data_IF_034696046320
#
_entry.id   IF_034696046320
#
_cell.length_a   1.000
_cell.length_b   1.000
_cell.length_c   1.000
_cell.angle_alpha   90.00
_cell.angle_beta   90.00
_cell.angle_gamma   90.00
#
_symmetry.space_group_name_H-M   'P 1'
#
loop_
_entity.id
_entity.type
_entity.pdbx_description
1 polymer ?
#
# COMPACT_ATOMS: atom_id res chain seq x y z
N UNK A 1 1.67 -7.86 12.17
CA UNK A 1 0.79 -6.60 12.07
C UNK A 1 -0.09 -6.43 12.73
N UNK A 2 -1.00 -4.78 12.87
CA UNK A 2 -1.75 -4.83 14.12
C UNK A 2 -3.31 -5.39 13.51
N UNK A 3 -3.78 -5.32 14.37
CA UNK A 3 -4.96 -6.45 14.28
C UNK A 3 -6.28 -5.02 14.46
N UNK A 4 -6.91 -5.22 13.18
CA UNK A 4 -8.16 -4.16 13.90
C UNK A 4 -9.53 -4.41 14.94
N UNK A 5 -9.53 -3.22 15.74
CA UNK A 5 -10.43 -3.78 16.67
C UNK A 5 -11.76 -2.79 16.11
N UNK A 6 -12.22 -2.15 14.80
CA UNK A 6 -12.92 -1.86 14.62
C UNK A 6 -13.95 -2.55 13.47
N UNK A 7 -14.98 -2.19 12.70
CA UNK A 7 -15.48 -2.51 11.22
C UNK A 7 -14.62 -1.55 10.38
N UNK A 8 -14.45 -0.51 11.17
CA UNK A 8 -13.94 0.63 10.01
C UNK A 8 -12.54 0.76 10.33
N UNK A 9 -11.91 -0.22 10.89
CA UNK A 9 -10.26 -0.01 11.13
C UNK A 9 -9.87 -1.94 9.55
N UNK A 10 -10.95 -2.27 9.98
CA UNK A 10 -10.84 -3.49 9.03
C UNK A 10 -10.93 -3.05 7.52
N UNK A 11 -12.08 -2.18 7.36
CA UNK A 11 -12.22 -1.79 5.86
C UNK A 11 -10.74 -0.98 5.22
N UNK A 12 -10.43 -0.11 6.36
CA UNK A 12 -9.53 0.81 5.83
C UNK A 12 -8.40 0.13 5.59
N UNK A 13 -7.46 -1.12 6.86
CA UNK A 13 -6.57 -1.84 6.39
C UNK A 13 -7.25 -2.68 5.09
N UNK A 14 -7.69 -3.19 4.80
CA UNK A 14 -8.13 -4.62 3.43
C UNK A 14 -7.84 -3.02 2.30
N UNK A 15 -8.61 -2.15 1.95
CA UNK A 15 -8.32 -1.03 1.46
C UNK A 15 -6.80 -0.59 1.28
N UNK A 16 -6.26 -0.09 2.06
CA UNK A 16 -4.86 -0.01 2.13
C UNK A 16 -3.75 -0.98 1.67
N UNK A 17 -4.25 -2.29 2.35
CA UNK A 17 -3.45 -3.45 1.96
C UNK A 17 -3.81 -3.81 0.90
N UNK A 18 -4.67 -3.94 -0.40
CA UNK A 18 -4.78 -4.24 -1.64
C UNK A 18 -4.66 -3.66 -2.22
N UNK A 19 -4.42 -2.03 -1.84
CA UNK A 19 -3.73 -0.73 -2.98
C UNK A 19 -2.15 -1.14 -2.66
N UNK A 20 -1.85 -1.31 -1.02
CA UNK A 20 -0.17 -1.22 -1.06
C UNK A 20 -0.14 -2.49 -1.97
N UNK A 21 -0.39 -3.93 -1.72
CA UNK A 21 0.33 -4.82 -2.98
C UNK A 21 -0.32 -4.72 -4.09
N UNK A 22 -0.86 -3.63 -4.74
CA UNK A 22 -0.95 -3.38 -6.42
C UNK A 22 -0.10 -2.48 -6.75
N UNK A 23 0.45 -1.71 -5.25
CA UNK A 23 1.68 -0.56 -5.98
C UNK A 23 2.98 -1.65 -5.80
N UNK A 24 3.15 -2.14 -4.96
CA UNK A 24 4.64 -3.38 -5.34
C UNK A 24 4.48 -3.97 -6.31
N UNK A 25 3.32 -4.83 -6.59
CA UNK A 25 3.49 -5.74 -8.09
C UNK A 25 3.44 -4.76 -8.92
N UNK A 26 2.70 -3.67 -9.29
CA UNK A 26 3.32 -2.70 -10.42
C UNK A 26 4.52 -2.57 -10.57
N UNK A 27 5.28 -2.16 -9.64
CA UNK A 27 6.84 -1.87 -9.09
C UNK A 27 7.94 -3.11 -9.84
N UNK A 28 7.62 -4.64 -8.86
CA UNK A 28 8.14 -5.40 -9.59
C UNK A 28 7.69 -5.79 -11.15
N UNK A 29 6.92 -5.63 -11.72
CA UNK A 29 6.43 -5.94 -13.07
C UNK A 29 7.03 -4.73 -13.53
N UNK A 30 8.23 -3.69 -13.08
CA UNK A 30 8.92 -3.27 -14.29
C UNK A 30 10.29 -3.34 -14.63
N UNK A 31 10.81 -4.59 -13.68
CA UNK A 31 11.65 -5.53 -14.13
C UNK A 31 11.63 -6.68 -14.30
N UNK A 32 10.29 -7.19 -14.72
CA UNK A 32 10.13 -8.58 -15.31
C UNK A 32 10.02 -8.30 -16.77
N UNK A 33 10.17 -9.36 -17.94
CA UNK A 33 9.70 -9.77 -18.95
C UNK A 33 8.76 -9.02 -19.36
N UNK A 34 8.43 -8.48 -20.93
CA UNK A 34 7.15 -7.92 -21.17
C UNK A 34 5.72 -8.68 -21.31
N UNK A 35 5.81 -9.78 -21.29
CA UNK A 35 5.28 -11.03 -21.36
C UNK A 35 4.42 -11.19 -20.32
N UNK A 36 5.32 -11.36 -18.95
CA UNK A 36 4.96 -11.80 -17.50
C UNK A 36 4.60 -10.52 -16.84
N UNK A 37 4.98 -9.00 -16.58
CA UNK A 37 4.87 -7.79 -16.48
C UNK A 37 3.21 -7.33 -17.38
N UNK A 38 3.21 -7.95 -18.51
CA UNK A 38 1.73 -7.68 -19.11
C UNK A 38 0.20 -8.54 -18.15
N UNK A 39 0.42 -10.31 -17.94
CA UNK A 39 -0.12 -10.35 -17.07
C UNK A 39 -0.13 -9.72 -15.99
N UNK A 40 0.89 -9.66 -15.13
CA UNK A 40 0.78 -8.73 -13.69
C UNK A 40 -0.03 -7.49 -13.72
N UNK A 41 -0.01 -6.57 -14.83
CA UNK A 41 -0.95 -5.83 -14.95
C UNK A 41 -1.89 -6.02 -15.21
N UNK A 42 -2.80 -7.08 -16.32
CA UNK A 42 -4.19 -7.47 -16.25
C UNK A 42 -4.91 -7.88 -15.16
N UNK A 43 -4.06 -8.42 -14.23
CA UNK A 43 -4.73 -9.20 -12.48
C UNK A 43 -5.30 -8.25 -12.03
N UNK A 44 -4.27 -6.81 -12.12
CA UNK A 44 -4.37 -5.88 -10.72
C UNK A 44 -5.40 -4.92 -11.45
N UNK A 45 -5.54 -4.71 -13.03
CA UNK A 45 -6.64 -4.02 -13.60
C UNK A 45 -8.31 -4.48 -12.88
N UNK A 46 -8.25 -5.90 -12.63
CA UNK A 46 -9.63 -6.80 -12.35
C UNK A 46 -9.76 -5.99 -11.16
N UNK A 47 -8.76 -5.48 -10.07
CA UNK A 47 -9.01 -5.49 -8.44
C UNK A 47 -10.64 -4.38 -8.27
N UNK A 48 -11.59 -4.44 -8.54
CA UNK A 48 -12.76 -3.17 -8.43
C UNK A 48 -13.03 -3.64 -6.75
N UNK A 49 -12.66 -4.53 -5.77
CA UNK A 49 -12.94 -4.99 -4.38
C UNK A 49 -13.39 -4.15 -4.00
N UNK A 50 -11.92 -3.07 -3.47
CA UNK A 50 -12.25 -2.30 -2.87
C UNK A 50 -12.60 -1.03 -2.46
N UNK A 51 -13.46 -0.10 -3.67
CA UNK A 51 -13.51 1.07 -3.85
C UNK A 51 -14.79 1.53 -3.04
N UNK A 52 -16.09 0.14 -2.77
CA UNK A 52 -17.02 0.44 -2.02
C UNK A 52 -16.77 1.27 -0.27
N UNK A 53 -15.11 1.05 0.20
CA UNK A 53 -14.72 1.15 1.48
C UNK A 53 -14.68 2.60 1.61
N UNK A 54 -14.39 3.25 0.34
CA UNK A 54 -14.08 5.21 0.46
C UNK A 54 -15.38 5.56 0.41
N UNK A 55 -16.52 5.60 0.32
CA UNK A 55 -17.59 5.70 0.56
C UNK A 55 -18.55 5.60 1.84
N UNK A 56 -18.09 4.21 2.84
CA UNK A 56 -18.25 4.22 4.14
C UNK A 56 -17.24 4.60 4.66
N UNK A 57 -16.41 4.97 4.87
CA UNK A 57 -15.53 5.19 5.52
C UNK A 57 -15.35 6.91 5.42
N UNK A 58 -15.59 7.77 4.42
CA UNK A 58 -16.01 9.30 4.35
C UNK A 58 -17.21 9.40 4.81
N UNK A 59 -18.49 8.91 5.03
CA UNK A 59 -19.51 8.69 5.50
C UNK A 59 -19.60 8.41 6.91
N UNK A 60 -18.58 7.77 7.56
CA UNK A 60 -18.49 7.95 8.77
C UNK A 60 -17.44 9.08 9.22
N UNK A 61 -16.56 9.40 9.01
CA UNK A 61 -15.25 10.30 9.23
C UNK A 61 -16.20 11.84 9.22
N UNK A 62 -17.30 12.11 8.08
CA UNK A 62 -17.76 13.13 8.26
C UNK A 62 -18.85 13.22 9.10
N UNK A 63 -19.44 12.01 9.68
CA UNK A 63 -20.37 11.78 10.83
C UNK A 63 -19.29 12.42 11.89
N UNK A 64 -18.18 11.89 12.12
CA UNK A 64 -17.36 11.77 13.60
C UNK A 64 -16.19 12.20 13.00
N UNK A 65 -15.99 13.48 13.93
CA UNK A 65 -14.43 13.89 13.99
C UNK A 65 -13.84 12.96 14.91
N UNK A 66 -14.07 12.58 16.04
CA UNK A 66 -12.99 11.06 16.69
C UNK A 66 -12.98 9.68 15.91
N UNK A 67 -14.09 9.61 15.22
CA UNK A 67 -13.86 8.66 13.93
C UNK A 67 -12.24 8.96 12.99
N UNK A 68 -12.60 10.12 12.59
CA UNK A 68 -11.58 10.70 11.82
C UNK A 68 -10.24 10.98 12.44
N UNK A 69 -9.78 11.50 13.52
CA UNK A 69 -9.11 11.13 14.14
C UNK A 69 -7.81 9.42 14.81
N UNK A 70 -9.05 8.92 14.66
CA UNK A 70 -8.93 7.28 15.05
C UNK A 70 -8.39 6.74 13.92
N UNK A 71 -9.13 6.85 12.74
CA UNK A 71 -8.69 6.59 11.64
C UNK A 71 -7.69 6.98 11.07
N UNK A 72 -7.22 8.02 10.85
CA UNK A 72 -5.86 8.60 10.30
C UNK A 72 -4.49 8.31 11.28
N UNK A 73 -4.75 7.98 12.54
CA UNK A 73 -3.86 7.37 13.17
C UNK A 73 -3.16 6.35 12.93
N UNK A 74 -4.47 5.04 13.03
CA UNK A 74 -4.75 3.42 12.37
C UNK A 74 -3.84 3.81 10.96
N UNK A 75 -4.50 4.58 10.55
CA UNK A 75 -3.53 4.61 8.43
C UNK A 75 -1.55 4.85 8.84
N UNK A 76 -1.71 6.02 9.72
CA UNK A 76 -0.74 5.83 10.00
C UNK A 76 0.66 4.82 10.61
N UNK A 77 -0.12 4.10 11.47
CA UNK A 77 0.41 2.89 11.94
C UNK A 77 0.13 1.51 10.86
N UNK A 78 -0.49 1.24 10.23
CA UNK A 78 -0.79 0.61 8.98
C UNK A 78 0.51 0.57 7.65
N UNK A 79 0.66 1.63 7.84
CA UNK A 79 2.03 2.37 7.00
C UNK A 79 3.54 1.72 7.23
N UNK A 80 3.73 2.48 8.52
CA UNK A 80 4.87 2.48 9.56
C UNK A 80 5.00 0.79 9.51
N UNK A 81 4.28 -0.21 9.93
CA UNK A 81 4.35 -1.70 9.83
C UNK A 81 4.21 -1.78 8.33
N UNK A 82 4.08 -1.47 7.44
CA UNK A 82 4.15 -2.62 6.21
C UNK A 82 5.54 -1.99 5.64
N UNK A 83 6.04 -0.55 5.89
CA UNK A 83 7.47 -0.30 5.75
C UNK A 83 8.20 -1.34 6.53
N UNK A 84 8.05 -1.35 7.73
CA UNK A 84 9.20 -2.07 8.61
C UNK A 84 8.71 -3.51 8.40
N UNK A 85 8.02 -4.22 7.84
CA UNK A 85 7.49 -5.54 7.40
C UNK A 85 8.36 -5.66 5.97
N UNK A 86 8.35 -4.84 5.02
CA UNK A 86 8.86 -5.00 3.73
C UNK A 86 10.37 -4.69 4.01
N UNK A 87 11.21 -4.01 4.40
CA UNK A 87 12.32 -3.75 5.31
C UNK A 87 13.00 -5.13 5.38
N UNK A 88 12.22 -5.86 6.62
CA UNK A 88 12.60 -7.25 7.12
C UNK A 88 12.38 -7.85 6.06
N UNK A 89 11.89 -8.16 4.95
CA UNK A 89 11.65 -9.14 4.02
C UNK A 89 12.84 -9.06 3.09
N UNK A 90 13.32 -7.45 2.91
CA UNK A 90 14.22 -7.34 1.92
C UNK A 90 15.65 -7.32 2.40
N UNK A 91 15.60 -7.55 3.91
CA UNK A 91 16.91 -8.13 4.37
C UNK A 91 17.30 -9.23 4.67
N UNK A 92 16.20 -10.14 4.57
CA UNK A 92 16.07 -11.75 4.89
C UNK A 92 16.76 -12.18 3.42
N UNK A 93 16.16 -11.99 2.44
CA UNK A 93 15.86 -12.43 1.25
C UNK A 93 16.80 -11.12 -0.14
N UNK A 94 18.12 -11.27 0.08
CA UNK A 94 19.16 -10.69 -0.97
C UNK A 94 18.82 -10.92 -2.00
N UNK A 95 18.47 -12.28 -2.75
CA UNK A 95 17.50 -12.42 -4.15
C UNK A 95 16.73 -11.66 -4.03
N UNK A 96 15.98 -11.35 -3.89
CA UNK A 96 14.60 -10.39 -3.87
C UNK A 96 15.41 -9.06 -4.42
N UNK A 97 16.28 -8.53 -3.61
CA UNK A 97 17.12 -7.37 -3.89
C UNK A 97 17.43 -7.38 -5.38
N UNK A 98 18.06 -8.37 -5.70
CA UNK A 98 18.83 -8.73 -6.83
C UNK A 98 17.78 -8.63 -8.06
N UNK A 99 16.63 -9.28 -7.69
CA UNK A 99 15.76 -9.61 -8.65
C UNK A 99 15.24 -8.09 -9.34
N UNK A 100 15.10 -7.27 -8.28
CA UNK A 100 14.46 -6.26 -8.18
C UNK A 100 15.47 -4.72 -8.84
N UNK A 101 16.51 -5.12 -8.46
CA UNK A 101 17.41 -3.90 -8.92
C UNK A 101 18.39 -4.27 -9.13
N UNK A 102 17.94 -4.70 -10.63
CA UNK A 102 19.07 -5.30 -12.11
C UNK A 102 19.88 -3.81 -12.25
N UNK A 103 20.63 -3.25 -11.43
CA UNK A 103 21.48 -2.24 -11.47
C UNK A 103 22.54 -2.23 -10.28
N UNK A 104 23.92 -1.91 -9.96
CA UNK A 104 24.59 -1.12 -8.65
C UNK A 104 23.85 0.26 -8.28
N UNK A 105 22.80 0.03 -8.01
CA UNK A 105 22.07 1.73 -7.43
C UNK A 105 20.88 1.38 -6.86
N UNK A 106 20.77 -0.29 -6.48
CA UNK A 106 19.76 -0.79 -5.66
C UNK A 106 19.68 -0.48 -4.64
N UNK A 107 20.47 0.48 -3.52
CA UNK A 107 19.78 0.97 -2.68
C UNK A 107 18.52 2.55 -2.77
N UNK A 108 19.49 3.17 -4.16
CA UNK A 108 18.54 4.74 -4.62
C UNK A 108 17.42 4.12 -5.05
N UNK A 109 17.17 3.12 -5.94
CA UNK A 109 15.74 2.56 -6.51
C UNK A 109 14.58 2.49 -4.77
N UNK A 110 15.65 1.99 -3.88
CA UNK A 110 14.46 1.10 -2.73
C UNK A 110 14.19 2.25 -1.84
N UNK A 111 15.01 3.18 -1.92
CA UNK A 111 14.45 4.45 -1.35
C UNK A 111 13.83 5.25 -2.08
N UNK A 112 13.34 5.62 -3.25
CA UNK A 112 12.61 5.91 -4.51
C UNK A 112 11.34 4.91 -4.47
N UNK A 113 11.51 3.57 -4.81
CA UNK A 113 10.10 2.95 -4.31
C UNK A 113 9.23 3.28 -3.22
N UNK A 114 10.34 3.30 -1.87
CA UNK A 114 9.56 3.70 -0.71
C UNK A 114 8.87 5.06 -0.67
N UNK A 115 9.20 5.88 -1.35
CA UNK A 115 8.80 7.87 -1.41
C UNK A 115 7.29 7.25 -2.48
N UNK A 116 7.38 6.44 -3.35
CA UNK A 116 6.19 6.30 -4.25
C UNK A 116 5.41 6.04 -3.61
N UNK A 117 5.36 4.61 -2.65
CA UNK A 117 4.26 4.13 -1.50
C UNK A 117 3.96 4.97 -0.87
N UNK A 118 4.67 6.07 -0.56
CA UNK A 118 4.22 7.24 0.79
C UNK A 118 3.50 7.86 0.24
N UNK A 119 4.05 8.50 -1.30
CA UNK A 119 2.89 9.33 -2.16
C UNK A 119 1.48 9.05 -2.18
N UNK A 120 1.58 7.88 -2.41
CA UNK A 120 0.29 7.30 -3.20
C UNK A 120 0.00 6.73 -1.58
N UNK A 121 0.02 6.38 -0.56
CA UNK A 121 -0.91 6.17 0.38
C UNK A 121 -1.16 7.69 0.73
N UNK A 122 -0.58 8.83 0.76
CA UNK A 122 -0.92 9.62 0.97
C UNK A 122 -2.30 10.21 0.60
N UNK A 123 -2.20 10.36 -1.25
CA UNK A 123 -3.27 10.51 -1.81
C UNK A 123 -4.39 9.57 -1.41
N UNK A 124 -3.87 8.44 -1.24
CA UNK A 124 -5.92 7.66 -0.72
C UNK A 124 -5.90 7.51 0.71
N UNK A 125 -5.11 8.33 1.65
CA UNK A 125 -5.91 9.00 2.97
C UNK A 125 -6.31 10.29 2.62
N UNK A 126 -5.94 11.11 1.39
CA UNK A 126 -6.96 12.03 0.98
C UNK A 126 -8.51 11.70 0.69
N UNK A 127 -8.58 10.80 -0.22
CA UNK A 127 -9.82 10.22 -0.65
C UNK A 127 -10.18 9.36 0.43
N UNK A 128 -9.92 8.95 1.19
CA UNK A 128 -10.70 8.69 2.77
C UNK A 128 -10.85 9.89 3.37
N UNK A 129 -10.52 11.10 3.27
CA UNK A 129 -10.70 11.99 4.08
C UNK A 129 -10.42 11.71 5.04
N UNK A 130 -9.31 11.33 5.35
CA UNK A 130 -8.19 10.95 6.58
C UNK A 130 -6.82 12.27 6.59
N UNK A 131 -6.46 12.83 5.62
CA UNK A 131 -5.52 13.21 5.83
C UNK A 131 -5.53 14.67 6.71
#
# INVERSE_FOLDING_TARGET
>A
MTTPSTWLEALVKTYVGDALAADFYLEIATSLPTEVADVVRAVLSETGHSQFVVAEVQAAVTASQKQRHRLALWSRRLLGEAITQAQYVLADHDELVDLVMTSGEGLTQMTEFFDRLQRTHMSRMQELGLA
#
